data_IF_424499311236
#
_entry.id   IF_424499311236
#
_cell.length_a   1.000
_cell.length_b   1.000
_cell.length_c   1.000
_cell.angle_alpha   90.00
_cell.angle_beta   90.00
_cell.angle_gamma   90.00
#
_symmetry.space_group_name_H-M   'P 1'
#
loop_
_entity.id
_entity.type
_entity.pdbx_description
1 polymer ?
#
# COMPACT_ATOMS: atom_id res chain seq x y z
N UNK A 1 -21.46 5.61 -6.06
CA UNK A 1 -20.96 6.57 -5.14
C UNK A 1 -19.26 6.28 -5.11
N UNK A 2 -19.04 7.74 -4.24
CA UNK A 2 -17.44 7.52 -3.82
C UNK A 2 -17.58 6.85 -2.83
N UNK A 3 -16.56 5.89 -2.48
CA UNK A 3 -16.14 5.27 -1.82
C UNK A 3 -15.33 5.48 -1.03
N UNK A 4 -14.80 6.13 0.43
CA UNK A 4 -14.06 6.36 1.35
C UNK A 4 -13.52 5.64 2.36
N UNK A 5 -12.47 5.73 2.66
CA UNK A 5 -11.32 5.05 3.56
C UNK A 5 -10.60 6.08 3.90
N UNK A 6 -9.98 5.50 5.22
CA UNK A 6 -9.16 6.49 6.37
C UNK A 6 -8.05 5.72 6.52
N UNK A 7 -6.85 7.09 6.44
CA UNK A 7 -5.50 6.25 6.48
C UNK A 7 -5.17 7.30 8.29
N UNK A 8 -5.24 5.78 8.75
CA UNK A 8 -4.40 6.07 10.05
C UNK A 8 -3.05 6.64 10.52
N UNK A 9 -2.67 7.26 10.76
CA UNK A 9 -0.98 7.38 10.90
C UNK A 9 -0.82 6.44 11.97
N UNK A 10 0.83 6.43 11.79
CA UNK A 10 1.56 5.21 12.46
C UNK A 10 2.25 6.59 13.58
N UNK A 11 1.53 6.69 14.61
CA UNK A 11 1.99 7.89 15.75
C UNK A 11 2.14 6.81 17.00
N UNK A 12 3.56 6.97 17.44
CA UNK A 12 3.79 6.38 18.12
C UNK A 12 3.42 6.64 19.50
N UNK A 13 2.98 7.76 19.62
CA UNK A 13 2.03 8.13 20.72
C UNK A 13 0.33 7.22 21.06
N UNK A 14 0.31 6.70 19.70
CA UNK A 14 -1.06 6.49 19.96
C UNK A 14 -0.78 4.70 20.56
N UNK A 15 -2.16 4.27 21.47
CA UNK A 15 -1.79 2.95 21.76
C UNK A 15 -2.79 2.14 21.05
N UNK A 16 -2.44 0.65 20.90
CA UNK A 16 -2.71 -0.08 20.10
C UNK A 16 -4.42 0.18 20.52
N UNK A 17 -5.41 0.45 21.73
CA UNK A 17 -6.26 0.62 21.69
C UNK A 17 -6.86 1.57 21.09
N UNK A 18 -5.92 3.05 20.80
CA UNK A 18 -6.98 4.24 19.96
C UNK A 18 -6.83 3.41 18.72
N UNK A 19 -6.13 2.89 17.81
CA UNK A 19 -5.82 2.08 16.86
C UNK A 19 -7.68 1.46 16.46
N UNK A 20 -8.16 0.86 17.45
CA UNK A 20 -9.00 -0.36 17.44
C UNK A 20 -10.43 1.14 17.80
N UNK A 21 -10.32 2.14 18.73
CA UNK A 21 -11.39 3.01 18.46
C UNK A 21 -11.31 3.81 17.35
N UNK A 22 -10.57 4.27 16.96
CA UNK A 22 -10.38 5.03 15.36
C UNK A 22 -11.37 4.26 14.20
N UNK A 23 -10.62 2.90 14.42
CA UNK A 23 -11.07 2.05 13.60
C UNK A 23 -12.57 1.58 13.14
N UNK A 24 -12.84 1.35 14.62
CA UNK A 24 -14.55 1.38 14.92
C UNK A 24 -15.22 2.33 14.85
N UNK A 25 -14.61 3.39 14.78
CA UNK A 25 -15.50 4.62 14.77
C UNK A 25 -15.72 5.27 12.90
N UNK A 26 -14.26 4.77 12.41
CA UNK A 26 -14.44 4.65 10.64
C UNK A 26 -15.61 3.62 10.04
N UNK A 27 -15.39 2.64 10.87
CA UNK A 27 -16.32 1.46 10.56
C UNK A 27 -17.88 1.80 10.80
N UNK A 28 -18.23 2.37 11.55
CA UNK A 28 -19.49 3.13 12.48
C UNK A 28 -19.99 3.66 11.37
N UNK A 29 -19.42 4.94 11.00
CA UNK A 29 -19.27 6.09 9.85
C UNK A 29 -19.20 5.73 8.84
N UNK A 30 -19.34 4.68 8.27
CA UNK A 30 -19.39 4.20 6.89
C UNK A 30 -18.17 4.46 5.83
N UNK A 31 -16.74 4.12 6.62
CA UNK A 31 -16.20 4.27 5.93
C UNK A 31 -15.59 2.07 5.21
N UNK A 32 -15.53 2.51 4.11
CA UNK A 32 -14.72 1.33 3.75
C UNK A 32 -13.63 0.48 3.93
N UNK A 33 -12.42 1.13 4.08
CA UNK A 33 -11.58 1.23 4.56
C UNK A 33 -10.45 1.82 5.79
N UNK A 34 -9.54 1.19 6.04
CA UNK A 34 -8.97 1.56 7.30
C UNK A 34 -7.33 1.26 6.71
N UNK A 35 -6.68 2.09 6.36
CA UNK A 35 -5.31 2.41 5.55
C UNK A 35 -4.33 2.36 7.46
N UNK A 36 -3.25 1.80 6.99
CA UNK A 36 -2.19 1.83 8.02
C UNK A 36 -1.00 2.14 7.40
N UNK A 37 0.50 3.07 7.06
CA UNK A 37 1.53 2.51 6.67
C UNK A 37 2.25 2.15 7.85
N UNK A 38 3.51 1.72 6.64
CA UNK A 38 4.31 0.77 7.71
C UNK A 38 5.61 2.20 7.67
N UNK A 39 5.72 2.41 9.12
CA UNK A 39 6.91 3.40 9.40
C UNK A 39 6.90 4.18 10.85
N UNK A 40 7.92 4.66 10.90
CA UNK A 40 7.80 5.85 12.16
C UNK A 40 8.06 4.27 13.44
N UNK A 41 8.09 3.50 13.52
CA UNK A 41 8.63 2.65 14.21
C UNK A 41 7.81 1.84 14.84
N UNK A 42 6.68 1.51 14.18
CA UNK A 42 5.89 0.52 14.43
C UNK A 42 5.38 -0.31 12.94
N UNK A 43 4.99 -1.52 12.96
CA UNK A 43 4.92 -2.78 12.33
C UNK A 43 3.30 -2.41 11.58
N UNK A 44 3.07 -2.11 10.56
CA UNK A 44 1.66 -1.86 10.15
C UNK A 44 1.03 -3.34 10.42
N UNK A 45 1.20 -4.42 10.20
CA UNK A 45 0.06 -5.65 10.05
C UNK A 45 0.11 -5.81 11.28
N UNK A 46 0.85 -5.69 12.69
CA UNK A 46 0.70 -5.48 13.89
C UNK A 46 -0.37 -4.25 14.51
N UNK A 47 -0.47 -3.77 13.86
CA UNK A 47 -1.38 -2.33 14.23
C UNK A 47 -2.85 -2.93 13.67
N UNK A 48 -2.62 -3.35 12.29
CA UNK A 48 -3.97 -3.79 11.48
C UNK A 48 -4.36 -4.95 12.33
N UNK A 49 -3.56 -6.22 12.84
CA UNK A 49 -4.15 -7.06 13.42
C UNK A 49 -5.06 -6.89 15.01
N UNK A 50 -4.58 -6.05 15.23
CA UNK A 50 -5.11 -5.44 16.49
C UNK A 50 -6.48 -4.63 15.91
N UNK A 51 -6.69 -4.21 14.68
CA UNK A 51 -7.92 -3.20 14.44
C UNK A 51 -9.01 -4.51 14.15
N UNK A 52 -8.25 -5.53 13.65
CA UNK A 52 -9.08 -6.59 12.66
C UNK A 52 -10.10 -7.06 14.50
N UNK A 53 -9.80 -7.72 15.47
CA UNK A 53 -9.87 -7.85 16.20
C UNK A 53 -11.28 -7.24 16.81
N UNK A 54 -11.46 -5.88 16.09
CA UNK A 54 -11.99 -4.97 16.69
C UNK A 54 -13.31 -4.23 15.48
N UNK A 55 -13.29 -4.85 14.60
CA UNK A 55 -14.45 -4.39 13.48
C UNK A 55 -14.40 -5.63 12.38
N UNK A 56 -15.18 -5.53 11.98
CA UNK A 56 -16.19 -6.71 11.05
C UNK A 56 -16.11 -6.52 10.00
N UNK A 57 -16.28 -5.13 9.38
CA UNK A 57 -16.92 -5.42 8.01
C UNK A 57 -15.48 -4.24 7.15
N UNK A 58 -15.14 -3.31 8.01
CA UNK A 58 -13.91 -2.18 7.24
C UNK A 58 -12.85 -3.17 6.63
N UNK A 59 -12.43 -2.68 5.41
CA UNK A 59 -10.77 -3.27 4.95
C UNK A 59 -10.13 -2.88 5.43
N UNK A 60 -8.98 -3.80 5.95
CA UNK A 60 -8.31 -3.56 6.33
C UNK A 60 -6.64 -3.53 5.67
N UNK A 61 -5.99 -2.43 5.27
CA UNK A 61 -4.93 -2.11 4.30
C UNK A 61 -3.65 -1.85 4.89
N UNK A 62 -2.48 -2.00 4.34
CA UNK A 62 -0.96 -1.71 4.24
C UNK A 62 -1.36 -0.66 3.01
N UNK A 63 -0.57 0.48 3.84
CA UNK A 63 -0.48 2.24 3.20
C UNK A 63 0.73 2.48 3.30
N UNK A 64 1.59 1.93 3.26
CA UNK A 64 1.63 0.76 2.33
C UNK A 64 3.14 0.18 3.26
N UNK A 65 3.51 -1.47 2.72
CA UNK A 65 4.34 -2.04 3.49
C UNK A 65 5.83 -1.84 2.15
N UNK A 66 6.85 -1.48 2.59
CA UNK A 66 8.08 -1.23 1.66
C UNK A 66 8.61 -2.85 1.68
N UNK A 67 8.92 -3.06 0.05
CA UNK A 67 9.07 -4.22 -0.66
C UNK A 67 10.92 -4.35 -0.24
N UNK A 68 11.21 -3.07 0.41
CA UNK A 68 12.94 -3.75 0.51
C UNK A 68 12.77 -4.12 1.80
N UNK A 69 12.16 -3.53 3.17
CA UNK A 69 12.20 -4.22 4.37
C UNK A 69 12.00 -5.27 4.62
N UNK A 70 11.55 -6.42 3.75
CA UNK A 70 11.14 -7.56 3.62
C UNK A 70 11.13 -8.36 2.36
N UNK A 71 11.41 -9.65 3.06
CA UNK A 71 11.74 -10.71 1.68
C UNK A 71 10.29 -10.80 0.82
N UNK A 72 10.02 -11.38 -0.38
CA UNK A 72 8.49 -11.32 -0.92
C UNK A 72 7.48 -12.72 -0.13
N UNK A 73 8.53 -13.68 0.51
CA UNK A 73 7.95 -15.37 1.10
C UNK A 73 7.51 -14.68 2.15
N UNK A 74 8.66 -13.52 3.29
CA UNK A 74 7.82 -12.69 4.55
C UNK A 74 6.76 -12.62 4.29
N UNK A 75 6.57 -11.54 3.45
CA UNK A 75 5.76 -10.70 3.02
C UNK A 75 4.26 -11.08 2.77
N UNK A 76 4.19 -12.68 2.19
CA UNK A 76 3.02 -13.26 1.83
C UNK A 76 2.66 -13.83 3.01
N UNK A 77 3.52 -14.20 3.69
CA UNK A 77 3.53 -15.20 5.08
C UNK A 77 2.53 -13.33 5.38
N UNK A 78 3.08 -12.55 6.12
CA UNK A 78 2.23 -11.71 6.64
C UNK A 78 0.62 -11.50 6.02
N UNK A 79 1.12 -11.37 4.85
CA UNK A 79 -0.44 -11.13 4.31
C UNK A 79 -1.38 -12.18 4.21
N UNK A 80 -1.00 -13.56 4.46
CA UNK A 80 -1.77 -15.07 4.86
C UNK A 80 -2.23 -14.57 6.22
N UNK A 81 -1.41 -14.72 7.03
CA UNK A 81 -1.74 -14.47 8.43
C UNK A 81 -2.53 -12.75 8.25
N UNK A 82 -2.72 -11.99 8.10
CA UNK A 82 -4.01 -10.98 8.02
C UNK A 82 -5.16 -11.41 7.32
N UNK A 83 -5.18 -12.04 6.73
CA UNK A 83 -6.14 -12.66 5.92
C UNK A 83 -7.15 -13.25 6.32
N UNK A 84 -6.40 -14.40 7.11
CA UNK A 84 -6.75 -14.93 8.62
C UNK A 84 -7.70 -13.93 9.58
N UNK A 85 -6.75 -13.33 10.11
CA UNK A 85 -7.06 -12.86 11.24
C UNK A 85 -8.27 -11.93 11.07
N UNK A 86 -8.57 -11.34 9.60
CA UNK A 86 -9.39 -9.93 9.44
C UNK A 86 -10.71 -10.72 8.50
N UNK A 87 -11.04 -11.83 8.87
CA UNK A 87 -11.88 -12.69 8.06
C UNK A 87 -11.97 -12.15 6.30
N UNK A 88 -10.50 -12.34 5.86
CA UNK A 88 -10.85 -11.96 4.41
C UNK A 88 -10.77 -10.92 3.67
N UNK A 89 -10.80 -9.56 4.75
CA UNK A 89 -11.14 -8.34 4.92
C UNK A 89 -9.16 -7.53 4.57
N UNK A 90 -8.21 -8.30 4.63
CA UNK A 90 -7.22 -7.47 4.42
C UNK A 90 -6.78 -7.78 2.64
N UNK A 91 -5.86 -6.35 2.53
CA UNK A 91 -6.03 -5.77 1.50
C UNK A 91 -4.26 -5.69 1.60
N UNK A 92 -3.38 -6.18 0.68
CA UNK A 92 -1.86 -5.98 0.67
C UNK A 92 -1.37 -4.96 -0.24
N UNK A 93 -1.17 -3.52 0.20
CA UNK A 93 -0.63 -2.30 -0.51
C UNK A 93 0.67 -2.53 -0.16
N UNK A 94 1.72 -2.41 -1.15
CA UNK A 94 3.03 -2.23 -1.63
C UNK A 94 3.97 -1.29 -2.10
N UNK A 95 5.14 -0.75 -1.47
CA UNK A 95 5.68 0.32 -2.25
C UNK A 95 7.36 -0.12 -2.16
N UNK A 96 7.64 1.44 -2.77
CA UNK A 96 9.18 1.12 -3.01
C UNK A 96 9.80 1.82 -1.65
N UNK A 97 8.88 2.26 -0.65
CA UNK A 97 9.58 3.46 -0.07
C UNK A 97 10.28 4.83 -0.49
N UNK A 98 10.88 5.14 0.39
CA UNK A 98 11.95 6.43 -0.09
C UNK A 98 13.59 5.84 0.20
N UNK A 99 14.45 6.64 -1.07
CA UNK A 99 15.84 5.61 -1.48
C UNK A 99 16.30 6.62 0.07
N UNK A 100 16.28 7.73 0.84
CA UNK A 100 16.92 8.11 1.70
C UNK A 100 16.67 7.07 2.62
N UNK A 101 14.93 6.81 3.34
CA UNK A 101 15.33 6.10 3.76
C UNK A 101 15.08 4.64 4.29
N UNK A 102 15.41 4.05 3.06
CA UNK A 102 15.70 2.59 3.43
C UNK A 102 17.32 2.47 3.35
N UNK A 103 18.26 3.55 2.48
CA UNK A 103 19.16 3.43 2.79
C UNK A 103 19.93 3.56 4.41
N UNK A 104 19.10 4.60 4.56
CA UNK A 104 19.60 4.99 6.20
C UNK A 104 19.32 4.68 7.53
N UNK A 105 18.07 4.19 7.34
CA UNK A 105 16.87 3.63 8.43
C UNK A 105 17.16 1.86 7.99
N UNK A 106 17.26 1.57 6.95
CA UNK A 106 17.33 0.40 6.88
C UNK A 106 18.54 -0.81 6.67
N UNK A 107 19.51 0.11 6.34
CA UNK A 107 20.94 -0.40 5.81
C UNK A 107 21.10 -1.35 4.37
N UNK A 108 19.75 -0.66 3.44
CA UNK A 108 19.65 -1.79 2.27
C UNK A 108 20.18 -0.69 1.29
N UNK A 109 20.52 -0.86 0.12
CA UNK A 109 20.98 -0.26 -1.38
C UNK A 109 19.61 -0.19 -1.65
N UNK A 110 18.87 1.01 -1.92
CA UNK A 110 18.05 1.35 -2.74
C UNK A 110 18.50 1.34 -4.37
N UNK A 111 18.33 -0.14 -5.03
CA UNK A 111 18.70 -0.46 -6.22
C UNK A 111 17.72 -1.32 -6.99
N UNK A 112 17.39 -0.95 -8.40
CA UNK A 112 16.38 -1.73 -8.74
C UNK A 112 15.27 -1.63 -8.72
N UNK A 113 14.08 -0.54 -8.40
CA UNK A 113 12.84 -0.99 -7.56
C UNK A 113 12.12 -1.16 -8.75
N UNK A 114 12.04 -1.00 -9.62
CA UNK A 114 10.90 -1.38 -10.28
C UNK A 114 11.19 -3.36 -10.73
N UNK A 115 12.33 -3.21 -11.12
CA UNK A 115 12.85 -4.95 -11.11
C UNK A 115 12.50 -5.85 -9.68
N UNK A 116 12.68 -5.18 -8.79
CA UNK A 116 12.02 -5.36 -7.23
C UNK A 116 10.69 -5.75 -6.81
N UNK A 117 9.97 -4.41 -7.41
CA UNK A 117 8.54 -4.45 -6.96
C UNK A 117 8.01 -5.30 -8.33
N UNK A 118 8.42 -5.62 -9.62
CA UNK A 118 7.56 -6.66 -10.37
C UNK A 118 7.92 -8.17 -9.79
N UNK A 119 9.22 -8.38 -9.61
CA UNK A 119 9.50 -9.85 -9.09
C UNK A 119 8.67 -10.39 -7.64
N UNK A 120 8.82 -9.25 -6.75
CA UNK A 120 8.07 -9.42 -5.43
C UNK A 120 6.60 -9.76 -5.89
N UNK A 121 6.24 -8.95 -6.50
CA UNK A 121 4.39 -9.02 -6.74
C UNK A 121 4.47 -10.59 -7.44
N UNK A 122 5.05 -11.01 -8.32
CA UNK A 122 4.82 -12.32 -9.12
C UNK A 122 4.97 -13.46 -7.88
N UNK A 123 6.15 -13.51 -6.87
CA UNK A 123 6.12 -14.38 -5.91
C UNK A 123 5.00 -14.44 -4.97
N UNK A 124 4.83 -13.50 -4.46
CA UNK A 124 3.87 -13.29 -3.74
C UNK A 124 1.91 -13.75 -4.00
N UNK A 125 1.99 -13.67 -5.39
CA UNK A 125 0.99 -13.77 -6.02
C UNK A 125 0.64 -15.19 -6.17
N UNK A 126 1.85 -16.03 -6.30
CA UNK A 126 1.85 -17.33 -6.52
C UNK A 126 1.74 -18.44 -5.42
N UNK A 127 2.56 -16.96 -4.24
CA UNK A 127 2.42 -18.01 -2.73
C UNK A 127 1.12 -18.20 -2.20
N UNK A 128 0.29 -16.83 -2.88
CA UNK A 128 -0.97 -16.53 -2.58
C UNK A 128 -2.44 -17.15 -2.73
N UNK A 129 -1.70 -17.66 -3.93
CA UNK A 129 -2.33 -18.73 -4.83
C UNK A 129 -2.61 -20.03 -4.38
N UNK A 130 -1.57 -20.34 -3.22
CA UNK A 130 -1.29 -21.81 -3.22
C UNK A 130 -0.33 -22.46 -3.91
N UNK A 131 0.30 -21.57 -4.89
CA UNK A 131 1.54 -22.29 -5.86
C UNK A 131 2.90 -23.20 -5.36
N UNK A 132 3.11 -24.37 -5.48
CA UNK A 132 4.54 -24.22 -4.99
C UNK A 132 5.38 -23.29 -5.99
N UNK A 133 6.21 -22.36 -5.63
CA UNK A 133 7.22 -21.44 -6.38
C UNK A 133 8.47 -21.82 -6.68
N UNK A 134 9.25 -21.99 -7.89
CA UNK A 134 10.33 -21.91 -8.07
C UNK A 134 10.37 -21.01 -9.51
N UNK A 135 11.12 -19.82 -8.52
CA UNK A 135 11.08 -18.81 -9.36
C UNK A 135 12.65 -18.47 -9.65
N UNK A 136 13.38 -17.60 -10.58
CA UNK A 136 14.99 -17.05 -10.94
C UNK A 136 14.90 -15.85 -11.78
N UNK A 137 14.48 -15.28 -11.23
CA UNK A 137 14.22 -13.34 -11.52
C UNK A 137 16.55 -12.53 -10.95
N UNK A 138 16.49 -11.81 -12.06
CA UNK A 138 17.15 -10.90 -11.24
C UNK A 138 17.88 -10.79 -9.67
N UNK A 139 16.87 -10.33 -9.73
CA UNK A 139 17.14 -10.64 -7.12
C UNK A 139 17.00 -10.99 -6.68
N UNK A 140 15.58 -12.27 -6.62
CA UNK A 140 15.04 -13.48 -6.10
C UNK A 140 15.30 -14.64 -7.11
N UNK A 141 15.60 -15.26 -6.24
CA UNK A 141 15.75 -17.02 -6.58
C UNK A 141 14.86 -17.69 -5.22
N UNK A 142 13.67 -18.72 -5.37
CA UNK A 142 13.53 -19.30 -4.92
C UNK A 142 13.00 -20.64 -5.66
N UNK A 143 13.31 -21.83 -4.66
CA UNK A 143 13.04 -23.21 -5.01
C UNK A 143 12.12 -23.97 -4.47
N UNK A 144 10.84 -24.46 -4.49
CA UNK A 144 9.77 -25.14 -3.67
C UNK A 144 9.08 -24.33 -2.77
N UNK A 145 9.31 -23.34 -2.57
CA UNK A 145 8.65 -22.43 -1.63
C UNK A 145 7.01 -22.35 -1.98
N UNK A 146 6.48 -22.48 -0.62
CA UNK A 146 5.38 -22.82 -0.43
C UNK A 146 4.48 -22.37 0.85
N UNK A 147 3.25 -21.97 0.78
CA UNK A 147 2.26 -21.50 1.84
C UNK A 147 2.11 -22.86 2.61
N UNK A 148 1.55 -23.64 2.13
CA UNK A 148 1.38 -24.75 2.42
C UNK A 148 -0.34 -25.01 2.53
N UNK A 149 -0.41 -25.12 4.25
CA UNK A 149 -1.82 -24.81 4.52
C UNK A 149 -2.11 -23.40 5.55
N UNK A 150 -1.36 -22.71 4.89
CA UNK A 150 -1.19 -21.33 5.33
C UNK A 150 -1.91 -20.52 4.04
N UNK A 151 -2.02 -21.16 3.02
CA UNK A 151 -2.46 -20.58 2.00
C UNK A 151 -3.74 -19.71 2.29
N UNK A 152 -4.32 -18.44 2.13
CA UNK A 152 -5.54 -17.64 2.34
C UNK A 152 -6.37 -18.71 1.58
N UNK A 153 -7.48 -18.89 2.36
CA UNK A 153 -9.02 -19.07 1.35
C UNK A 153 -9.67 -18.20 0.70
N UNK A 154 -9.33 -16.78 0.84
CA UNK A 154 -9.87 -15.64 -0.13
C UNK A 154 -8.50 -15.19 -0.53
N UNK A 155 -9.11 -14.52 -1.96
CA UNK A 155 -7.98 -13.49 -2.33
C UNK A 155 -7.72 -12.44 -1.60
N UNK A 156 -6.15 -12.52 -1.30
CA UNK A 156 -5.86 -11.05 -0.66
C UNK A 156 -5.51 -9.71 -2.14
N UNK A 157 -6.32 -8.51 -2.32
CA UNK A 157 -6.12 -8.26 -3.45
C UNK A 157 -4.74 -7.35 -2.99
N UNK A 158 -3.86 -7.30 -4.22
CA UNK A 158 -2.29 -6.12 -3.71
C UNK A 158 -2.48 -4.93 -4.83
N UNK A 159 -2.00 -4.03 -3.50
CA UNK A 159 -2.69 -2.46 -4.66
C UNK A 159 -0.86 -2.00 -4.59
N UNK A 160 -0.38 -1.12 -5.29
CA UNK A 160 1.07 -0.45 -5.16
C UNK A 160 0.81 0.79 -5.48
N UNK A 161 1.80 1.81 -4.80
CA UNK A 161 2.14 2.84 -4.37
C UNK A 161 2.52 3.28 -5.68
N UNK A 162 2.25 4.13 -6.80
CA UNK A 162 2.46 4.73 -8.05
C UNK A 162 2.33 5.97 -7.72
N UNK A 163 3.08 6.70 -8.69
CA UNK A 163 2.86 8.13 -9.13
C UNK A 163 3.35 8.25 -10.57
N UNK A 164 4.98 7.75 -11.04
CA UNK A 164 5.01 7.63 -12.30
C UNK A 164 5.13 6.81 -13.41
N UNK A 165 4.85 7.26 -14.55
CA UNK A 165 4.39 6.10 -15.74
C UNK A 165 4.60 5.00 -15.37
N UNK A 166 6.32 4.68 -15.23
CA UNK A 166 6.27 3.34 -15.30
C UNK A 166 5.83 2.33 -14.32
N UNK A 167 5.88 2.78 -13.17
CA UNK A 167 5.23 2.10 -11.70
C UNK A 167 3.54 1.93 -12.32
N UNK A 168 3.02 3.33 -12.92
CA UNK A 168 1.53 3.33 -12.79
C UNK A 168 1.06 2.38 -14.06
N UNK A 169 2.53 1.51 -15.04
CA UNK A 169 1.84 1.19 -16.13
C UNK A 169 1.96 -0.36 -15.59
N UNK A 170 3.09 -0.67 -14.23
CA UNK A 170 3.18 -2.20 -13.95
C UNK A 170 1.37 -2.30 -12.83
N UNK A 171 0.90 -0.98 -12.35
CA UNK A 171 -0.48 -1.31 -11.67
C UNK A 171 -1.60 -1.57 -12.24
N UNK A 172 -1.16 -1.38 -13.66
CA UNK A 172 -2.14 -2.18 -14.78
C UNK A 172 -1.60 -3.86 -14.87
N UNK A 173 -0.47 -4.17 -15.33
CA UNK A 173 -0.07 -5.34 -15.69
C UNK A 173 -0.23 -6.39 -14.35
N UNK A 174 -0.27 -5.38 -12.98
CA UNK A 174 -0.10 -6.62 -11.94
C UNK A 174 -0.51 -6.55 -11.03
N UNK A 175 -1.33 -5.26 -10.65
CA UNK A 175 -1.83 -5.21 -9.35
C UNK A 175 -3.30 -5.46 -9.16
N UNK A 176 -4.03 -5.91 -8.19
CA UNK A 176 -5.39 -5.14 -7.90
C UNK A 176 -6.38 -4.15 -8.05
N UNK A 177 -4.88 -2.64 -7.90
CA UNK A 177 -5.40 -1.13 -7.54
C UNK A 177 -4.24 -0.60 -7.19
N UNK A 178 -4.04 0.66 -7.13
CA UNK A 178 -3.19 1.90 -6.75
C UNK A 178 -3.73 2.93 -6.04
N UNK A 179 -1.99 2.77 -5.13
CA UNK A 179 -2.29 3.75 -3.97
C UNK A 179 -1.82 4.94 -4.33
N UNK A 180 -2.15 6.25 -4.60
CA UNK A 180 -1.55 7.83 -5.12
C UNK A 180 -1.41 8.52 -4.08
N UNK A 181 -0.51 8.88 -3.99
CA UNK A 181 -0.19 9.81 -2.35
C UNK A 181 0.41 11.21 -3.45
N UNK A 182 -0.20 12.04 -3.07
CA UNK A 182 -0.02 14.00 -3.25
C UNK A 182 -0.52 13.94 -4.37
N UNK A 183 -1.53 13.12 -5.32
CA UNK A 183 -1.88 13.14 -6.66
C UNK A 183 -2.54 14.44 -7.14
N UNK A 184 -1.96 15.47 -7.96
CA UNK A 184 -2.73 16.69 -8.22
C UNK A 184 -4.39 16.11 -9.11
N UNK A 185 -5.25 16.75 -8.98
CA UNK A 185 -6.92 16.52 -9.87
C UNK A 185 -6.43 16.64 -10.98
N UNK A 186 -5.28 17.22 -11.58
CA UNK A 186 -5.03 17.33 -13.22
C UNK A 186 -4.05 16.44 -13.72
N UNK A 187 -3.29 16.08 -13.26
CA UNK A 187 -2.66 14.22 -13.00
C UNK A 187 -3.42 13.24 -13.36
N UNK A 188 -4.57 13.16 -12.23
CA UNK A 188 -5.28 11.77 -12.52
C UNK A 188 -5.58 11.46 -13.59
N UNK A 189 -6.15 12.28 -14.85
CA UNK A 189 -6.21 11.70 -16.04
C UNK A 189 -5.26 10.56 -16.78
N UNK A 190 -4.21 11.54 -16.83
CA UNK A 190 -2.65 10.95 -17.13
C UNK A 190 -2.53 9.50 -16.95
N UNK A 191 -2.73 9.51 -14.98
CA UNK A 191 -2.12 8.17 -14.37
C UNK A 191 -3.12 7.18 -14.73
N UNK A 192 -4.46 7.28 -14.87
CA UNK A 192 -5.16 6.30 -15.13
C UNK A 192 -4.97 5.84 -16.50
N UNK A 193 -4.65 6.47 -17.28
CA UNK A 193 -4.17 6.05 -18.76
C UNK A 193 -3.24 5.59 -19.07
N UNK A 194 -2.17 5.28 -17.86
CA UNK A 194 -0.70 4.88 -17.90
C UNK A 194 -1.26 3.39 -17.25
N UNK A 195 -2.12 3.62 -16.09
CA UNK A 195 -2.46 1.98 -15.49
C UNK A 195 -3.14 1.34 -16.62
N UNK A 196 -4.36 2.04 -17.49
CA UNK A 196 -4.87 1.35 -18.69
C UNK A 196 -3.99 0.80 -19.98
N UNK A 197 -3.14 1.29 -19.90
CA UNK A 197 -2.34 0.92 -21.21
C UNK A 197 -1.24 -0.26 -20.46
N UNK A 198 -1.13 -0.34 -19.04
CA UNK A 198 -0.52 -1.35 -18.55
C UNK A 198 -1.32 -3.01 -18.91
N UNK A 199 -2.78 -2.49 -17.97
CA UNK A 199 -3.87 -3.77 -18.33
C UNK A 199 -4.04 -4.12 -19.64
N UNK A 200 -4.43 -3.09 -21.01
CA UNK A 200 -4.50 -3.68 -21.78
C UNK A 200 -3.07 -4.48 -22.75
N UNK A 201 -1.85 -3.83 -22.44
CA UNK A 201 -0.68 -4.75 -22.73
C UNK A 201 -1.05 -6.09 -21.99
N UNK A 202 -1.65 -6.47 -20.63
CA UNK A 202 -0.99 -7.27 -19.97
C UNK A 202 -2.62 -8.66 -20.49
N UNK A 203 -3.42 -8.03 -21.28
CA UNK A 203 -4.84 -8.47 -21.77
C UNK A 203 -5.76 -8.64 -20.47
N UNK A 204 -5.32 -7.77 -19.58
CA UNK A 204 -6.74 -7.71 -18.37
C UNK A 204 -7.36 -6.36 -18.76
N UNK A 205 -8.58 -6.53 -17.90
CA UNK A 205 -9.88 -5.56 -18.13
C UNK A 205 -9.34 -4.10 -16.90
N UNK A 206 -9.07 -3.30 -17.65
CA UNK A 206 -8.43 -1.80 -16.90
C UNK A 206 -9.83 -1.85 -16.06
N UNK A 207 -11.13 -1.93 -16.05
CA UNK A 207 -12.45 -1.52 -15.05
C UNK A 207 -12.16 -2.26 -13.93
N UNK A 208 -11.46 -3.32 -14.09
CA UNK A 208 -10.95 -4.31 -12.75
C UNK A 208 -10.30 -3.84 -11.80
N UNK A 209 -9.31 -2.82 -12.04
CA UNK A 209 -8.17 -1.92 -11.41
C UNK A 209 -9.11 -0.94 -10.32
N UNK A 210 -9.14 -1.20 -8.82
CA UNK A 210 -9.52 -0.34 -8.16
C UNK A 210 -8.13 1.19 -7.79
N UNK A 211 -8.65 2.60 -8.26
CA UNK A 211 -7.95 3.60 -7.90
C UNK A 211 -8.65 4.29 -6.99
N UNK A 212 -7.58 4.24 -5.93
CA UNK A 212 -7.17 4.93 -4.81
C UNK A 212 -6.15 5.45 -4.76
N UNK A 213 -6.45 7.28 -3.79
CA UNK A 213 -5.67 8.19 -3.63
C UNK A 213 -5.59 8.65 -2.13
N UNK A 214 -4.93 9.15 -2.20
CA UNK A 214 -4.98 10.15 -0.30
C UNK A 214 -5.02 11.40 -0.85
N UNK A 215 -6.01 11.73 0.19
CA UNK A 215 -6.62 13.37 0.20
C UNK A 215 -6.10 13.67 1.81
N UNK A 216 -5.70 14.99 2.03
CA UNK A 216 -5.22 15.46 2.82
C UNK A 216 -6.14 16.31 3.48
N UNK A 217 -6.74 16.33 4.89
CA UNK A 217 -7.95 16.90 4.94
C UNK A 217 -7.55 17.45 6.49
N UNK A 218 -7.92 18.46 6.62
CA UNK A 218 -7.42 19.32 7.92
C UNK A 218 -9.13 20.38 8.81
N UNK A 219 -9.30 19.30 9.49
CA UNK A 219 -10.80 19.87 10.26
C UNK A 219 -10.40 20.65 11.11
N UNK A 220 -11.42 22.24 11.23
CA UNK A 220 -11.03 22.80 12.86
C UNK A 220 -11.69 24.37 12.58
N UNK A 221 -12.18 25.11 13.45
CA UNK A 221 -12.83 26.35 12.81
C UNK A 221 -12.14 27.26 12.56
N UNK A 222 -10.69 27.00 12.53
CA UNK A 222 -9.59 28.23 12.37
C UNK A 222 -9.27 27.51 10.71
N UNK A 223 -9.48 28.17 10.01
CA UNK A 223 -9.12 27.90 8.64
C UNK A 223 -8.06 28.26 8.21
N UNK A 224 -7.15 28.92 8.82
CA UNK A 224 -5.87 29.45 9.32
C UNK A 224 -5.18 28.48 9.64
N UNK A 225 -4.80 28.25 10.80
CA UNK A 225 -4.06 27.08 11.18
C UNK A 225 -4.42 25.62 10.59
N UNK A 226 -5.54 25.46 9.77
CA UNK A 226 -5.79 23.96 9.10
C UNK A 226 -5.19 24.04 7.80
N UNK A 227 -5.17 25.18 7.13
CA UNK A 227 -4.17 25.97 6.11
C UNK A 227 -2.73 25.57 6.17
N UNK A 228 -2.38 26.36 7.35
CA UNK A 228 -1.16 26.04 7.85
C UNK A 228 -0.27 24.59 8.19
N UNK A 229 -1.24 23.69 8.95
CA UNK A 229 -1.25 22.54 9.36
C UNK A 229 -0.94 21.76 7.33
N UNK A 230 -1.37 22.16 6.48
CA UNK A 230 -1.59 21.29 5.53
C UNK A 230 -0.37 21.61 4.55
N UNK A 231 -0.08 23.23 4.76
CA UNK A 231 1.24 23.68 3.96
C UNK A 231 2.25 22.70 4.47
N UNK A 232 2.66 22.55 5.72
CA UNK A 232 3.60 22.13 6.22
C UNK A 232 3.55 21.20 5.94
N UNK A 233 2.81 20.17 5.74
CA UNK A 233 3.04 18.40 4.92
C UNK A 233 3.13 18.39 3.81
N UNK A 234 2.76 19.68 2.93
CA UNK A 234 3.46 19.70 1.47
C UNK A 234 4.50 20.20 1.71
N UNK A 235 5.17 21.06 2.02
CA UNK A 235 6.65 21.21 2.45
C UNK A 235 7.74 19.74 3.10
N UNK A 236 7.23 19.69 4.05
CA UNK A 236 8.12 18.15 4.50
C UNK A 236 8.05 17.40 3.64
N UNK A 237 7.06 17.09 2.45
CA UNK A 237 7.21 16.07 1.33
C UNK A 237 7.98 16.49 0.07
N UNK A 238 7.63 17.84 -0.08
CA UNK A 238 8.57 18.53 -1.02
C UNK A 238 10.24 18.84 -0.93
N UNK A 239 10.65 18.08 0.29
CA UNK A 239 12.23 18.47 0.59
C UNK A 239 12.36 16.80 0.66
N UNK A 240 11.82 16.17 -0.10
CA UNK A 240 12.32 14.55 -0.35
C UNK A 240 12.07 14.73 -2.20
N UNK A 241 13.59 14.38 -2.62
CA UNK A 241 13.94 14.58 -3.95
C UNK A 241 12.78 14.20 -5.12
N UNK A 242 12.17 12.70 -5.18
CA UNK A 242 11.24 12.45 -5.77
C UNK A 242 9.87 13.23 -5.72
N UNK A 243 9.66 13.97 -4.87
CA UNK A 243 8.09 14.21 -4.46
C UNK A 243 8.40 15.62 -4.90
N UNK A 244 9.50 16.38 -4.43
CA UNK A 244 9.99 17.47 -5.25
C UNK A 244 9.77 17.91 -6.73
N UNK A 245 10.40 16.48 -7.71
CA UNK A 245 10.66 16.63 -8.96
C UNK A 245 8.94 16.29 -9.40
N UNK A 246 8.33 15.61 -8.93
CA UNK A 246 6.83 15.18 -9.21
C UNK A 246 6.30 16.69 -9.32
N UNK A 247 6.07 17.45 -8.05
CA UNK A 247 5.11 18.79 -7.78
C UNK A 247 5.67 19.62 -9.05
N UNK A 248 6.84 19.47 -9.81
CA UNK A 248 7.16 20.38 -10.51
C UNK A 248 6.61 20.15 -11.73
N UNK A 249 6.49 18.94 -12.12
CA UNK A 249 6.15 18.66 -13.51
C UNK A 249 4.49 19.03 -13.64
#
# INVERSE_FOLDING_TARGET
MARYGVRLENDPNLSPQDYQVLASRAEKNGFEAVWVPEGGGRDSLTSLATIAMKTEKVKLGTGILPIFARTPFNTAMGAAGMAAVSDGRFVLGLGVGHAPTVESRDGIPFKQPMTRMRETIQIIKALLAGEEVNFTGKLFKLTGASMGAATPKTKVPIYIAALGPQMLEMVGELADGVLMNWTAVDYLGEAIGHIKRGAEKAGRDPSAIDIAGYVRVAVGDDVTASRDSLRYQVARYASNPFYRNFFAE
#
